data_IF_381981297971
#
_entry.id   IF_381981297971
#
_cell.length_a   1.000
_cell.length_b   1.000
_cell.length_c   1.000
_cell.angle_alpha   90.00
_cell.angle_beta   90.00
_cell.angle_gamma   90.00
#
_symmetry.space_group_name_H-M   'P 1'
#
loop_
_entity.id
_entity.type
_entity.pdbx_description
1 polymer ?
#
# COMPACT_ATOMS: atom_id res chain seq x y z
N UNK A 1 -17.66 -27.35 1.39
CA UNK A 1 -18.48 -26.04 1.04
C UNK A 1 -17.21 -25.15 0.53
N UNK A 2 -16.97 -24.58 -0.63
CA UNK A 2 -15.87 -23.88 -0.86
C UNK A 2 -15.84 -23.09 -0.41
N UNK A 3 -15.67 -21.76 0.57
CA UNK A 3 -15.72 -21.00 1.10
C UNK A 3 -14.68 -19.60 0.37
N UNK A 4 -15.51 -19.52 -0.78
CA UNK A 4 -14.69 -18.47 -1.24
C UNK A 4 -14.71 -16.77 -0.54
N UNK A 5 -13.91 -16.34 -0.65
CA UNK A 5 -13.70 -14.69 -0.09
C UNK A 5 -12.83 -13.95 -0.41
N UNK A 6 -13.08 -12.52 -0.37
CA UNK A 6 -11.94 -11.56 -0.80
C UNK A 6 -10.68 -11.52 0.46
N UNK A 7 -9.98 -12.09 0.51
CA UNK A 7 -8.64 -11.81 1.22
C UNK A 7 -8.09 -10.36 1.03
N UNK A 8 -8.34 -9.54 2.41
CA UNK A 8 -7.70 -7.84 2.31
C UNK A 8 -6.95 -7.75 3.00
N UNK A 9 -5.37 -7.42 3.10
CA UNK A 9 -4.10 -7.56 3.74
C UNK A 9 -4.09 -6.42 4.16
N UNK A 10 -4.02 -5.91 5.35
CA UNK A 10 -4.37 -4.48 6.03
C UNK A 10 -2.98 -4.31 6.79
N UNK A 11 -2.85 -3.52 7.48
CA UNK A 11 -1.91 -2.89 8.62
C UNK A 11 -2.38 -3.26 9.75
N UNK A 12 -1.84 -4.39 10.62
CA UNK A 12 -2.52 -4.42 12.28
C UNK A 12 -2.93 -4.01 13.10
N UNK A 13 -3.92 -3.80 13.59
CA UNK A 13 -4.88 -2.75 14.19
C UNK A 13 -6.13 -2.23 13.13
N UNK A 14 -5.83 -2.11 11.94
CA UNK A 14 -7.09 -2.06 11.01
C UNK A 14 -8.23 -3.00 10.67
N UNK A 15 -7.97 -3.92 11.44
CA UNK A 15 -8.94 -5.15 10.46
C UNK A 15 -10.25 -4.35 10.70
N UNK A 16 -10.77 -3.88 11.72
CA UNK A 16 -12.49 -3.11 11.17
C UNK A 16 -12.18 -2.31 10.66
N UNK A 17 -11.78 -1.59 10.20
CA UNK A 17 -11.57 -0.30 9.56
C UNK A 17 -11.54 -1.12 7.81
N UNK A 18 -10.71 -1.88 7.65
CA UNK A 18 -10.74 -2.62 6.65
C UNK A 18 -12.10 -3.43 6.35
N UNK A 19 -12.66 -4.22 7.67
CA UNK A 19 -13.52 -4.78 7.28
C UNK A 19 -14.99 -3.73 7.09
N UNK A 20 -15.20 -2.72 7.53
CA UNK A 20 -16.03 -2.00 7.18
C UNK A 20 -16.13 -1.65 6.15
N UNK A 21 -14.79 -1.16 5.37
CA UNK A 21 -14.52 -0.44 4.03
C UNK A 21 -14.84 -1.71 2.90
N UNK A 22 -14.81 -2.84 2.79
CA UNK A 22 -14.96 -4.07 2.17
C UNK A 22 -16.44 -4.38 2.55
N UNK A 23 -17.00 -3.96 3.54
CA UNK A 23 -18.49 -4.40 3.47
C UNK A 23 -19.23 -2.93 2.89
N UNK A 24 -19.28 -2.16 2.95
CA UNK A 24 -19.54 -0.79 2.06
C UNK A 24 -19.37 -1.13 0.83
N UNK A 25 -18.34 -0.70 0.25
CA UNK A 25 -17.72 -0.83 -1.28
C UNK A 25 -18.72 -2.37 -1.78
N UNK A 26 -18.60 -3.23 -1.30
CA UNK A 26 -18.89 -4.31 -2.09
C UNK A 26 -20.59 -4.62 -1.80
N UNK A 27 -20.96 -3.91 -0.94
CA UNK A 27 -22.72 -3.63 -0.77
C UNK A 27 -22.78 -2.74 -1.54
N UNK A 28 -22.21 -1.43 -2.10
CA UNK A 28 -23.16 -0.62 -2.89
C UNK A 28 -22.60 -1.40 -4.14
N UNK A 29 -21.37 -2.43 -4.49
CA UNK A 29 -21.74 -3.28 -5.98
C UNK A 29 -22.43 -4.14 -5.78
N UNK A 30 -23.63 -4.46 -5.04
CA UNK A 30 -24.43 -5.69 -4.78
C UNK A 30 -23.68 -7.37 -4.82
N UNK A 31 -22.55 -7.29 -4.51
CA UNK A 31 -21.43 -8.11 -3.87
C UNK A 31 -21.66 -8.39 -2.65
N UNK A 32 -22.95 -8.69 -2.02
CA UNK A 32 -22.73 -9.41 -0.47
C UNK A 32 -21.96 -10.54 -0.16
N UNK A 33 -21.26 -10.55 1.28
CA UNK A 33 -20.86 -11.35 1.97
C UNK A 33 -21.03 -10.50 3.98
N UNK A 34 -19.86 -11.50 3.83
CA UNK A 34 -19.70 -10.35 5.43
C UNK A 34 -18.22 -10.82 6.44
N UNK A 35 -17.54 -9.79 6.83
CA UNK A 35 -16.15 -10.09 7.24
C UNK A 35 -15.97 -10.56 8.71
N UNK A 36 -14.69 -11.80 7.99
CA UNK A 36 -14.29 -12.06 9.64
C UNK A 36 -12.79 -11.89 9.91
N UNK A 37 -12.41 -11.45 10.68
CA UNK A 37 -11.27 -10.76 10.99
C UNK A 37 -10.85 -11.41 12.97
N UNK A 38 -9.51 -10.94 12.98
CA UNK A 38 -8.65 -11.36 14.37
C UNK A 38 -8.64 -9.92 15.30
N UNK A 39 -8.08 -9.34 16.06
CA UNK A 39 -7.40 -8.23 16.29
C UNK A 39 -5.92 -8.57 16.00
N UNK A 40 -5.41 -7.51 15.32
CA UNK A 40 -3.87 -7.56 15.03
C UNK A 40 -3.47 -8.74 14.04
N UNK A 41 -4.74 -9.17 13.35
CA UNK A 41 -4.26 -10.56 12.58
C UNK A 41 -3.74 -9.85 11.14
N UNK A 42 -3.43 -8.64 10.94
CA UNK A 42 -2.79 -8.07 9.50
C UNK A 42 -4.18 -8.09 7.95
N UNK A 43 -5.19 -9.12 8.39
CA UNK A 43 -5.79 -8.92 7.59
C UNK A 43 -7.65 -9.17 7.41
N UNK A 44 -8.21 -9.65 6.97
CA UNK A 44 -9.75 -9.84 6.38
C UNK A 44 -9.48 -10.75 5.52
N UNK A 45 -10.89 -11.21 6.23
CA UNK A 45 -11.81 -12.50 5.17
C UNK A 45 -12.95 -12.03 5.04
N UNK A 46 -13.49 -11.43 3.79
CA UNK A 46 -14.61 -11.06 3.59
C UNK A 46 -15.53 -12.48 2.70
N UNK A 47 -16.19 -12.97 3.50
CA UNK A 47 -17.13 -14.17 3.17
C UNK A 47 -17.87 -13.66 2.18
N UNK A 48 -18.08 -14.07 0.56
CA UNK A 48 -19.46 -14.04 0.04
C UNK A 48 -20.50 -14.58 0.24
N UNK A 49 -21.66 -14.40 0.07
CA UNK A 49 -22.94 -15.54 0.28
C UNK A 49 -23.12 -16.05 -1.15
N UNK A 50 -22.37 -15.52 -2.00
CA UNK A 50 -22.70 -16.14 -3.42
C UNK A 50 -21.18 -16.60 -4.08
N UNK A 51 -21.25 -17.77 -4.05
CA UNK A 51 -19.60 -18.08 -4.38
C UNK A 51 -19.37 -17.57 -6.36
N UNK A 52 -20.30 -17.66 -6.44
CA UNK A 52 -20.70 -17.10 -8.25
C UNK A 52 -19.73 -16.11 -8.62
N UNK A 53 -20.47 -14.79 -7.32
CA UNK A 53 -19.58 -13.71 -7.78
C UNK A 53 -18.14 -13.22 -7.25
N UNK A 54 -17.38 -14.64 -7.25
CA UNK A 54 -15.74 -13.94 -6.90
C UNK A 54 -14.91 -13.18 -7.95
N UNK A 55 -15.21 -13.75 -8.88
CA UNK A 55 -14.68 -12.83 -10.20
C UNK A 55 -15.33 -11.43 -10.69
N UNK A 56 -16.59 -11.28 -10.64
CA UNK A 56 -17.32 -10.22 -10.32
C UNK A 56 -17.01 -9.15 -9.02
N UNK A 57 -16.98 -9.54 -7.51
CA UNK A 57 -16.32 -8.96 -6.36
C UNK A 57 -15.13 -8.51 -6.74
N UNK A 58 -14.34 -8.97 -7.31
CA UNK A 58 -12.59 -8.89 -7.19
C UNK A 58 -12.28 -7.73 -8.42
N UNK A 59 -13.33 -7.08 -9.40
CA UNK A 59 -13.04 -6.69 -10.27
C UNK A 59 -13.76 -4.85 -9.98
N UNK A 60 -14.52 -4.96 -8.83
CA UNK A 60 -15.35 -3.99 -8.13
C UNK A 60 -14.88 -2.81 -8.50
N UNK A 61 -13.40 -3.00 -7.18
CA UNK A 61 -12.20 -1.78 -7.53
C UNK A 61 -10.83 -2.42 -6.91
N UNK A 62 -9.77 -1.38 -7.70
CA UNK A 62 -8.57 -1.58 -7.46
C UNK A 62 -8.26 -1.93 -5.99
N UNK A 63 -6.82 -2.22 -5.92
CA UNK A 63 -6.61 -1.90 -4.13
C UNK A 63 -5.46 -0.70 -4.12
N UNK A 64 -5.42 0.18 -5.00
CA UNK A 64 -5.23 1.51 -5.00
C UNK A 64 -6.19 2.22 -4.79
N UNK A 65 -7.74 2.07 -5.38
CA UNK A 65 -8.72 3.17 -4.74
C UNK A 65 -8.80 2.80 -3.44
N UNK A 66 -8.42 1.51 -2.10
CA UNK A 66 -8.72 1.14 -1.24
C UNK A 66 -7.97 2.52 -0.22
N UNK A 67 -8.42 2.48 1.14
CA UNK A 67 -8.04 3.08 1.93
C UNK A 67 -7.31 2.52 3.05
N UNK A 68 -7.41 1.38 3.37
CA UNK A 68 -7.22 0.48 4.12
C UNK A 68 -6.72 -0.64 3.75
N UNK A 69 -7.62 -1.35 2.89
CA UNK A 69 -6.42 -2.52 2.01
C UNK A 69 -5.15 -2.20 1.68
N UNK A 70 -4.49 -3.24 1.71
CA UNK A 70 -3.38 -2.91 0.62
C UNK A 70 -2.73 -3.83 -0.33
N UNK A 71 -3.98 -5.00 -0.07
CA UNK A 71 -4.07 -6.15 -1.10
C UNK A 71 -5.20 -6.65 -1.04
N UNK A 72 -5.88 -7.11 -2.30
CA UNK A 72 -6.87 -7.86 -2.68
C UNK A 72 -6.75 -9.24 -3.11
N UNK A 73 -7.19 -10.17 -2.31
CA UNK A 73 -7.13 -11.70 -3.00
C UNK A 73 -8.04 -11.91 -3.54
N UNK A 74 -8.57 -12.70 -4.41
CA UNK A 74 -9.92 -13.30 -4.45
C UNK A 74 -9.53 -14.65 -4.14
N UNK A 75 -9.88 -15.34 -2.78
CA UNK A 75 -9.83 -17.02 -2.52
C UNK A 75 -10.76 -17.80 -2.56
N UNK A 76 -10.28 -18.93 -3.77
CA UNK A 76 -11.55 -19.62 -4.15
C UNK A 76 -11.05 -21.00 -3.35
N UNK A 77 -10.44 -21.53 -2.45
CA UNK A 77 -10.12 -22.38 -1.81
C UNK A 77 -9.15 -22.12 -0.41
N UNK A 78 -9.69 -22.37 0.44
CA UNK A 78 -8.55 -22.33 2.10
C UNK A 78 -8.67 -24.28 2.02
N UNK A 79 -7.10 -24.04 3.11
CA UNK A 79 -6.71 -25.32 3.06
C UNK A 79 -6.78 -25.51 5.04
N UNK A 80 -7.48 -26.29 5.50
CA UNK A 80 -7.12 -26.61 7.03
C UNK A 80 -6.25 -27.71 7.45
N UNK A 81 -5.83 -27.91 8.57
CA UNK A 81 -4.69 -29.13 8.85
C UNK A 81 -3.87 -29.60 7.63
N UNK A 82 -3.06 -28.98 6.75
CA UNK A 82 -2.44 -28.92 5.92
C UNK A 82 -1.01 -29.74 6.57
N UNK A 83 -0.95 -31.32 5.80
CA UNK A 83 -0.35 -31.80 6.34
C UNK A 83 1.19 -31.47 5.65
N UNK A 84 2.48 -31.80 6.72
CA UNK A 84 3.68 -31.07 6.64
C UNK A 84 4.22 -31.65 5.44
N UNK A 85 4.50 -33.06 5.21
CA UNK A 85 4.84 -33.59 4.42
C UNK A 85 4.61 -33.92 2.95
N UNK A 86 3.82 -33.36 2.55
CA UNK A 86 2.98 -32.94 1.31
C UNK A 86 1.72 -31.61 0.92
N UNK A 87 3.03 -30.85 1.72
CA UNK A 87 2.14 -29.54 1.02
C UNK A 87 2.00 -29.01 0.06
N UNK A 88 2.73 -29.30 -1.22
CA UNK A 88 3.02 -28.52 -2.57
C UNK A 88 1.59 -29.40 -3.27
N UNK A 89 1.51 -31.33 -2.98
CA UNK A 89 0.93 -31.93 -3.49
C UNK A 89 -0.89 -31.12 -3.53
N UNK A 90 -1.29 -30.93 -1.68
CA UNK A 90 -2.63 -30.37 -1.85
C UNK A 90 -2.77 -29.41 -2.09
N UNK A 91 -1.43 -28.06 -2.50
CA UNK A 91 -2.15 -27.11 -2.93
C UNK A 91 -2.42 -27.29 -4.64
N UNK A 92 -1.77 -28.45 -5.11
CA UNK A 92 -1.45 -28.78 -6.63
C UNK A 92 -3.42 -29.41 -6.68
N UNK A 93 -3.85 -30.48 -5.71
CA UNK A 93 -5.39 -31.01 -5.59
C UNK A 93 -6.57 -29.92 -6.06
N UNK A 94 -6.04 -28.84 -4.51
CA UNK A 94 -7.12 -27.95 -4.22
C UNK A 94 -7.34 -26.97 -5.54
N UNK A 95 -6.14 -26.79 -6.30
CA UNK A 95 -5.64 -25.97 -8.01
C UNK A 95 -6.80 -27.11 -8.69
N UNK A 96 -6.76 -27.78 -8.84
CA UNK A 96 -7.38 -28.82 -9.70
C UNK A 96 -8.94 -29.31 -9.50
N UNK A 97 -9.22 -28.77 -8.47
CA UNK A 97 -11.21 -28.98 -7.94
C UNK A 97 -11.47 -27.85 -7.92
N UNK A 98 -11.09 -26.97 -8.54
CA UNK A 98 -11.72 -25.46 -8.75
C UNK A 98 -12.12 -25.17 -9.99
N UNK A 99 -13.16 -24.85 -10.84
CA UNK A 99 -13.59 -24.42 -11.62
C UNK A 99 -12.74 -23.04 -11.49
N UNK A 100 -11.30 -22.24 -12.85
CA UNK A 100 -10.88 -21.21 -12.73
C UNK A 100 -11.26 -20.50 -14.23
N UNK A 101 -11.46 -18.96 -13.39
CA UNK A 101 -11.28 -18.12 -14.63
C UNK A 101 -10.39 -17.75 -15.51
N UNK A 102 -9.52 -18.95 -15.64
CA UNK A 102 -8.14 -18.72 -16.60
C UNK A 102 -7.70 -19.74 -16.30
N UNK A 103 -6.58 -20.09 -17.49
CA UNK A 103 -6.00 -21.77 -17.56
C UNK A 103 -4.70 -21.63 -16.84
N UNK A 104 -3.80 -20.27 -16.42
CA UNK A 104 -2.49 -20.07 -16.35
C UNK A 104 -1.91 -19.05 -15.65
N UNK A 105 -1.31 -19.05 -14.55
CA UNK A 105 -1.01 -17.61 -13.51
C UNK A 105 0.41 -17.38 -14.41
N UNK A 106 0.65 -15.80 -14.48
CA UNK A 106 1.75 -15.49 -14.70
C UNK A 106 2.33 -15.02 -13.49
N UNK A 107 2.41 -14.83 -12.76
CA UNK A 107 3.36 -15.54 -11.08
C UNK A 107 3.07 -15.82 -10.15
N UNK A 108 3.54 -16.06 -8.74
CA UNK A 108 2.88 -16.50 -7.67
C UNK A 108 3.41 -15.90 -6.44
N UNK A 109 3.12 -15.92 -5.36
CA UNK A 109 3.12 -15.07 -4.64
C UNK A 109 2.92 -16.02 -3.25
N UNK A 110 3.91 -16.62 -2.38
CA UNK A 110 3.47 -17.06 -0.73
C UNK A 110 3.79 -16.41 -0.26
N UNK A 111 2.60 -15.97 0.89
CA UNK A 111 2.80 -14.69 1.66
C UNK A 111 2.03 -15.13 2.95
N UNK A 112 2.19 -14.70 4.00
CA UNK A 112 2.16 -14.61 5.41
C UNK A 112 1.36 -13.66 5.95
N UNK A 113 0.65 -13.22 7.01
CA UNK A 113 0.40 -11.88 7.71
C UNK A 113 1.61 -11.16 8.53
N UNK A 114 2.11 -9.58 7.86
CA UNK A 114 2.30 -8.53 8.15
C UNK A 114 2.62 -8.38 9.71
N UNK A 115 2.46 -9.42 10.18
CA UNK A 115 3.09 -9.70 12.23
C UNK A 115 4.04 -10.11 12.70
N UNK A 116 4.48 -9.60 14.24
CA UNK A 116 5.38 -10.34 14.26
C UNK A 116 5.23 -12.22 14.39
N UNK A 117 4.07 -12.25 14.53
CA UNK A 117 3.59 -14.29 14.43
C UNK A 117 3.97 -14.54 13.25
N UNK A 118 3.07 -13.58 12.50
CA UNK A 118 3.62 -13.81 11.10
C UNK A 118 4.98 -14.05 10.33
N UNK A 119 5.93 -13.17 11.00
CA UNK A 119 7.41 -12.82 10.46
C UNK A 119 8.23 -14.28 10.63
N UNK A 120 7.04 -15.43 11.88
CA UNK A 120 7.55 -16.92 11.87
C UNK A 120 7.67 -17.57 10.69
N UNK A 121 6.19 -17.37 10.08
CA UNK A 121 6.29 -18.16 8.27
C UNK A 121 7.44 -17.89 7.80
N UNK A 122 8.00 -16.52 7.71
CA UNK A 122 8.51 -15.76 6.39
C UNK A 122 9.72 -16.75 5.83
N UNK A 123 10.43 -17.37 7.02
CA UNK A 123 11.34 -18.25 6.38
C UNK A 123 10.89 -19.40 5.45
N UNK A 124 9.66 -20.41 6.00
CA UNK A 124 8.82 -21.00 5.34
C UNK A 124 8.16 -21.07 3.85
N UNK A 125 7.95 -20.01 3.92
CA UNK A 125 7.30 -19.19 2.48
C UNK A 125 7.97 -19.18 1.62
N UNK A 126 9.33 -17.96 2.18
CA UNK A 126 10.03 -18.11 1.51
C UNK A 126 11.23 -19.48 0.27
N UNK A 127 11.33 -20.38 1.69
CA UNK A 127 11.70 -21.68 1.27
C UNK A 127 10.24 -22.48 0.39
N UNK A 128 9.35 -22.60 0.53
CA UNK A 128 8.30 -23.45 0.20
C UNK A 128 7.67 -23.10 -1.15
N UNK A 129 8.30 -21.34 -1.61
CA UNK A 129 8.08 -21.02 -3.30
C UNK A 129 8.81 -21.20 -3.78
N UNK A 130 9.89 -21.94 -3.67
CA UNK A 130 10.89 -22.99 -4.81
C UNK A 130 10.13 -24.45 -5.60
N UNK A 131 9.79 -25.26 -4.47
CA UNK A 131 9.25 -26.39 -4.88
C UNK A 131 8.07 -26.12 -5.63
N UNK A 132 6.82 -25.08 -4.90
CA UNK A 132 5.77 -25.37 -5.50
C UNK A 132 5.67 -24.79 -6.95
N UNK A 133 6.76 -23.32 -7.11
CA UNK A 133 6.27 -23.39 -8.45
C UNK A 133 7.16 -24.27 -10.02
N UNK A 134 8.05 -24.74 -9.20
CA UNK A 134 8.94 -25.95 -9.90
C UNK A 134 7.56 -26.75 -10.49
N UNK A 135 6.82 -27.19 -9.14
CA UNK A 135 5.28 -28.09 -9.11
C UNK A 135 3.99 -28.06 -10.02
N UNK A 136 4.36 -26.08 -10.17
CA UNK A 136 3.33 -25.50 -10.82
C UNK A 136 3.11 -25.37 -12.20
N UNK A 137 4.69 -25.04 -12.72
CA UNK A 137 5.00 -24.96 -13.95
C UNK A 137 4.96 -26.51 -14.57
N UNK A 138 5.19 -27.48 -13.80
CA UNK A 138 5.28 -28.95 -14.32
C UNK A 138 4.18 -29.18 -14.61
N UNK A 139 3.30 -28.58 -13.50
CA UNK A 139 1.66 -29.00 -14.07
C UNK A 139 0.64 -27.82 -15.04
N UNK A 140 1.48 -27.40 -15.64
CA UNK A 140 0.87 -25.96 -16.53
C UNK A 140 0.50 -25.22 -15.66
N UNK A 141 0.17 -24.80 -14.69
CA UNK A 141 -0.58 -24.03 -13.97
C UNK A 141 0.38 -23.02 -13.43
N UNK A 142 1.52 -22.46 -14.18
CA UNK A 142 2.22 -21.51 -14.06
C UNK A 142 3.23 -21.24 -15.37
N UNK A 143 3.43 -19.97 -15.80
CA UNK A 143 4.08 -19.76 -17.35
C UNK A 143 5.50 -20.14 -16.95
N UNK A 144 6.21 -20.48 -17.67
CA UNK A 144 7.80 -20.73 -17.93
C UNK A 144 8.69 -19.57 -17.43
N UNK A 145 8.19 -18.37 -17.51
CA UNK A 145 8.71 -17.32 -17.65
C UNK A 145 8.23 -16.13 -16.80
N UNK A 146 7.85 -15.09 -15.92
CA UNK A 146 7.22 -14.54 -15.24
C UNK A 146 6.40 -13.28 -15.94
N UNK A 147 5.18 -13.32 -16.11
CA UNK A 147 4.52 -12.44 -16.45
C UNK A 147 3.32 -11.62 -15.64
N UNK A 148 3.51 -10.79 -15.81
CA UNK A 148 2.64 -9.44 -14.75
C UNK A 148 1.54 -9.29 -15.26
N UNK A 149 1.52 -9.06 -16.86
CA UNK A 149 0.16 -8.92 -17.60
C UNK A 149 -1.24 -10.08 -17.11
N UNK A 150 -0.78 -11.60 -16.82
CA UNK A 150 -1.58 -12.59 -16.40
C UNK A 150 -2.07 -12.44 -14.83
N UNK A 151 -2.55 -12.81 -13.88
CA UNK A 151 -3.34 -13.43 -12.50
C UNK A 151 -2.14 -13.73 -11.99
N UNK A 152 -1.98 -13.26 -11.15
CA UNK A 152 -1.10 -13.78 -10.14
C UNK A 152 -1.54 -14.32 -9.03
N UNK A 153 -1.19 -16.07 -8.59
CA UNK A 153 -1.46 -16.81 -7.85
C UNK A 153 -0.97 -16.87 -6.27
N UNK A 154 -1.55 -16.45 -5.63
CA UNK A 154 -1.54 -16.01 -4.05
C UNK A 154 -1.53 -17.58 -3.35
N UNK A 155 -0.42 -17.67 -2.59
CA UNK A 155 -1.15 -18.61 -1.16
C UNK A 155 -0.63 -18.03 -0.17
N UNK A 156 -1.46 -17.67 0.85
CA UNK A 156 -1.43 -17.25 1.76
C UNK A 156 -1.35 -18.18 2.97
N UNK A 157 -0.28 -17.97 3.32
CA UNK A 157 -0.31 -19.00 4.81
C UNK A 157 -0.62 -17.99 6.16
N UNK A 158 -2.28 -18.15 6.85
CA UNK A 158 -2.61 -17.82 7.82
C UNK A 158 -1.92 -18.50 9.33
N UNK A 159 -1.39 -19.78 9.27
CA UNK A 159 -0.64 -20.59 10.10
C UNK A 159 0.34 -21.72 9.72
N UNK A 160 0.74 -22.41 9.84
CA UNK A 160 1.58 -23.88 8.92
C UNK A 160 0.44 -24.75 8.68
N UNK A 161 -0.76 -24.50 9.68
CA UNK A 161 -1.52 -25.66 8.79
C UNK A 161 -3.09 -25.39 8.21
N UNK A 162 -3.18 -23.42 8.22
CA UNK A 162 -3.86 -23.10 7.29
C UNK A 162 -3.17 -22.16 5.97
N UNK A 163 -4.03 -22.23 5.39
CA UNK A 163 -3.16 -21.92 3.82
C UNK A 163 -4.80 -21.20 2.99
N UNK A 164 -5.16 -20.02 2.34
CA UNK A 164 -5.44 -19.94 1.60
C UNK A 164 -5.03 -19.62 0.01
N UNK A 165 -5.86 -19.92 -0.90
CA UNK A 165 -5.43 -20.37 -2.59
C UNK A 165 -6.11 -19.41 -2.88
N UNK A 166 -6.24 -17.84 -3.76
CA UNK A 166 -6.59 -17.04 -4.19
C UNK A 166 -5.94 -16.33 -5.46
N UNK A 167 -6.45 -15.59 -5.88
CA UNK A 167 -5.56 -14.94 -7.33
C UNK A 167 -6.12 -13.58 -6.98
N UNK A 168 -5.09 -12.27 -7.84
CA UNK A 168 -5.26 -11.00 -7.98
C UNK A 168 -4.73 -11.04 -9.62
N UNK A 169 -5.88 -9.40 -10.21
CA UNK A 169 -5.65 -9.21 -11.64
C UNK A 169 -4.69 -8.26 -11.83
N UNK A 170 -3.95 -8.43 -12.52
CA UNK A 170 -2.97 -6.79 -12.61
C UNK A 170 -3.37 -5.96 -12.35
N UNK A 171 -4.72 -5.00 -13.33
CA UNK A 171 -5.17 -4.23 -12.95
C UNK A 171 -5.34 -3.62 -11.64
N UNK A 172 -5.85 -4.73 -10.61
CA UNK A 172 -6.28 -4.58 -9.61
C UNK A 172 -5.76 -4.91 -8.53
N UNK A 173 -4.01 -5.13 -8.67
CA UNK A 173 -3.57 -5.51 -7.39
C UNK A 173 -2.26 -4.56 -7.02
N UNK A 174 -2.15 -4.84 -5.92
CA UNK A 174 -0.52 -4.01 -5.62
C UNK A 174 0.62 -5.05 -6.22
N UNK A 175 1.63 -4.69 -6.99
CA UNK A 175 2.80 -5.27 -6.98
C UNK A 175 3.76 -5.31 -5.76
N UNK A 176 3.63 -4.70 -5.22
CA UNK A 176 4.58 -5.14 -3.96
C UNK A 176 3.97 -6.38 -3.32
N UNK A 177 5.35 -6.74 -2.39
CA UNK A 177 4.84 -7.44 -1.70
C UNK A 177 4.02 -7.59 -0.29
N UNK A 178 3.32 -8.59 -0.25
CA UNK A 178 2.16 -8.24 0.95
C UNK A 178 1.32 -6.80 0.82
N UNK A 179 1.26 -6.13 -0.49
CA UNK A 179 1.33 -4.69 -0.40
C UNK A 179 1.33 -3.50 0.14
N UNK A 180 3.13 -4.21 0.32
CA UNK A 180 3.63 -2.96 1.52
C UNK A 180 4.94 -2.43 -0.01
N UNK A 181 4.84 -1.15 0.13
CA UNK A 181 5.88 -0.48 -1.31
C UNK A 181 7.18 -0.35 0.27
N UNK A 182 8.30 -0.93 0.16
CA UNK A 182 9.24 -0.86 0.96
C UNK A 182 10.37 -0.02 0.30
N UNK A 183 10.06 1.19 0.55
CA UNK A 183 11.01 2.48 0.45
C UNK A 183 12.36 2.28 1.31
N UNK A 184 13.32 2.23 0.38
CA UNK A 184 14.89 2.30 0.96
C UNK A 184 15.39 3.36 1.58
N UNK A 185 15.76 3.13 2.79
CA UNK A 185 16.44 4.93 3.30
C UNK A 185 17.50 5.28 3.36
N UNK A 186 17.63 6.45 2.17
CA UNK A 186 18.07 7.17 1.89
C UNK A 186 19.32 7.45 3.13
N UNK A 187 20.74 6.93 3.12
CA UNK A 187 21.48 7.54 3.91
C UNK A 187 22.09 8.77 4.45
N UNK A 188 21.51 10.10 3.76
CA UNK A 188 21.99 11.27 3.40
C UNK A 188 20.68 11.96 3.73
N UNK A 189 19.46 11.72 4.10
CA UNK A 189 18.16 12.04 4.36
C UNK A 189 18.75 12.56 6.08
N UNK A 190 18.17 13.48 6.12
CA UNK A 190 18.41 13.90 8.06
C UNK A 190 17.17 13.76 8.44
N UNK A 191 16.29 12.71 8.21
CA UNK A 191 15.05 11.94 8.40
C UNK A 191 14.79 11.21 8.29
N UNK A 192 14.21 9.98 8.80
CA UNK A 192 12.73 8.90 8.10
C UNK A 192 11.53 9.46 8.08
N UNK A 193 11.16 10.46 7.85
CA UNK A 193 9.54 11.23 7.63
C UNK A 193 10.15 11.40 6.08
N UNK A 194 11.18 11.55 5.18
CA UNK A 194 11.60 11.12 4.22
C UNK A 194 10.81 10.25 3.60
N UNK A 195 10.76 9.36 4.06
CA UNK A 195 10.10 8.12 3.18
C UNK A 195 8.51 7.70 3.40
N UNK A 196 7.90 9.32 3.99
CA UNK A 196 6.33 9.12 3.98
C UNK A 196 6.12 10.17 2.61
N UNK A 197 7.12 11.21 2.39
CA UNK A 197 6.45 11.87 1.19
C UNK A 197 6.88 10.77 -0.05
N UNK A 198 8.07 10.16 0.22
CA UNK A 198 8.38 9.67 -1.04
C UNK A 198 7.23 8.00 -1.54
N UNK A 199 6.64 8.06 -0.51
CA UNK A 199 5.75 6.60 -0.78
C UNK A 199 4.70 7.34 -0.89
N UNK A 200 4.44 8.38 -0.65
CA UNK A 200 2.76 9.40 -1.07
C UNK A 200 2.89 9.66 -2.67
N UNK A 201 4.54 10.04 -3.14
CA UNK A 201 4.62 10.38 -4.73
C UNK A 201 4.99 9.29 -5.55
N UNK A 202 4.97 7.86 -4.94
CA UNK A 202 5.43 6.49 -6.04
C UNK A 202 3.87 6.09 -5.84
N UNK A 203 2.81 6.28 -4.77
CA UNK A 203 1.79 5.50 -4.52
C UNK A 203 0.45 6.40 -5.04
N UNK A 204 0.64 7.55 -5.21
CA UNK A 204 -0.23 8.32 -5.38
C UNK A 204 -0.54 9.42 -6.41
N UNK A 205 0.84 9.54 -7.13
CA UNK A 205 1.16 10.20 -8.16
C UNK A 205 1.69 9.60 -9.32
N UNK A 206 1.25 9.34 -10.47
CA UNK A 206 1.65 9.06 -12.23
C UNK A 206 2.75 9.29 -12.43
N UNK A 207 3.79 9.28 -12.84
CA UNK A 207 4.95 10.34 -13.59
C UNK A 207 4.68 11.34 -13.81
N UNK A 208 3.63 11.26 -14.63
CA UNK A 208 3.26 12.70 -15.05
C UNK A 208 2.59 13.72 -14.37
N UNK A 209 2.46 12.90 -13.28
CA UNK A 209 1.65 14.13 -12.41
C UNK A 209 2.92 14.47 -11.60
N UNK A 210 4.20 13.58 -11.01
CA UNK A 210 4.95 13.98 -10.50
C UNK A 210 6.21 14.88 -11.00
N UNK A 211 6.05 14.55 -12.22
CA UNK A 211 6.96 15.63 -13.26
C UNK A 211 6.72 16.64 -13.08
N UNK A 212 5.30 17.27 -13.37
CA UNK A 212 4.14 18.70 -12.83
C UNK A 212 4.67 19.29 -12.13
N UNK A 213 4.11 18.35 -10.57
CA UNK A 213 4.50 18.99 -9.31
C UNK A 213 5.47 19.01 -8.85
N UNK A 214 6.61 18.11 -9.28
CA UNK A 214 7.64 18.18 -8.23
C UNK A 214 8.68 19.20 -9.40
N UNK A 215 8.51 19.76 -10.49
CA UNK A 215 9.65 20.53 -11.58
C UNK A 215 10.89 20.58 -11.01
N UNK A 216 11.90 20.55 -11.25
CA UNK A 216 13.40 21.51 -11.17
C UNK A 216 12.77 23.09 -11.27
N UNK A 217 13.60 23.28 -10.24
CA UNK A 217 13.02 25.08 -10.35
C UNK A 217 11.87 25.73 -9.74
N UNK A 218 10.72 24.66 -9.23
CA UNK A 218 9.52 25.11 -8.92
C UNK A 218 9.74 25.40 -7.35
N UNK A 219 8.38 26.10 -6.94
CA UNK A 219 8.83 26.48 -5.59
C UNK A 219 7.46 25.83 -4.32
N UNK A 220 8.56 25.24 -3.37
CA UNK A 220 7.22 24.32 -2.67
C UNK A 220 7.84 25.59 -1.14
N UNK A 221 6.82 25.01 -0.08
CA UNK A 221 6.98 25.10 1.46
C UNK A 221 6.28 24.00 1.92
N UNK A 222 7.09 23.81 2.59
CA UNK A 222 7.19 22.67 3.87
C UNK A 222 6.95 23.64 5.30
N UNK A 223 5.45 22.87 5.83
CA UNK A 223 5.15 23.20 6.99
C UNK A 223 5.46 21.97 8.24
N UNK A 224 6.40 22.41 9.00
CA UNK A 224 6.44 21.35 9.66
C UNK A 224 7.96 20.68 9.43
N UNK A 225 9.15 21.62 9.21
CA UNK A 225 10.14 20.77 8.08
C UNK A 225 11.26 20.23 8.89
N UNK A 226 11.31 20.97 10.47
CA UNK A 226 12.69 20.22 11.12
C UNK A 226 12.49 18.52 11.57
N UNK A 227 13.56 18.08 10.86
CA UNK A 227 14.92 18.49 10.65
C UNK A 227 14.83 18.40 8.80
N UNK A 228 14.03 18.40 8.29
CA UNK A 228 14.15 18.78 6.99
C UNK A 228 13.74 17.13 6.20
N UNK A 229 13.36 16.18 6.78
CA UNK A 229 13.20 15.18 6.10
C UNK A 229 11.90 15.20 4.84
N UNK A 230 10.77 16.08 4.25
CA UNK A 230 10.24 16.51 3.71
C UNK A 230 10.63 17.26 2.60
N UNK A 231 11.74 18.04 3.38
CA UNK A 231 12.58 19.42 2.25
C UNK A 231 13.44 18.53 1.80
N UNK A 232 14.00 17.48 1.90
CA UNK A 232 15.50 16.73 1.23
C UNK A 232 14.81 16.17 -0.15
N UNK A 233 13.22 15.40 0.12
CA UNK A 233 12.80 15.25 -1.20
C UNK A 233 12.47 15.93 -2.12
N UNK A 234 12.11 17.61 -1.83
CA UNK A 234 11.95 18.56 -3.10
C UNK A 234 13.38 19.26 -2.89
N UNK A 235 14.17 19.23 -2.60
CA UNK A 235 15.56 20.11 -2.49
C UNK A 235 16.04 18.69 -3.55
N UNK A 236 16.07 17.32 -3.38
CA UNK A 236 16.71 16.28 -4.42
C UNK A 236 16.38 16.58 -5.59
N UNK A 237 14.96 17.28 -5.88
CA UNK A 237 13.98 17.09 -7.24
C UNK A 237 14.29 18.30 -8.08
N UNK A 238 15.50 19.61 -6.69
CA UNK A 238 16.05 21.00 -7.47
C UNK A 238 14.61 21.67 -7.28
N UNK A 239 14.05 21.70 -6.39
CA UNK A 239 13.67 22.50 -6.06
C UNK A 239 13.68 23.95 -4.84
N UNK A 240 13.49 25.22 -5.09
CA UNK A 240 13.31 25.71 -4.25
C UNK A 240 12.18 25.53 -2.85
N UNK A 241 12.87 25.54 -1.72
CA UNK A 241 11.65 24.96 -0.48
C UNK A 241 11.96 26.57 0.84
N UNK A 242 10.43 26.97 0.89
CA UNK A 242 10.54 27.71 2.05
C UNK A 242 10.49 26.83 3.07
N UNK A 243 11.08 26.14 4.15
CA UNK A 243 11.07 25.61 5.28
C UNK A 243 11.03 26.08 7.04
N UNK A 244 9.23 25.77 7.53
CA UNK A 244 8.61 26.63 7.82
C UNK A 244 8.82 25.43 9.34
N UNK A 245 9.77 26.15 10.21
CA UNK A 245 9.74 25.25 11.66
C UNK A 245 10.30 25.97 13.03
N UNK A 246 10.02 26.07 14.01
CA UNK A 246 10.96 26.55 14.60
C UNK A 246 12.27 25.92 15.45
N UNK A 247 12.62 24.39 14.91
CA UNK A 247 13.56 23.56 15.09
C UNK A 247 14.09 24.13 13.68
N UNK A 248 15.64 23.67 13.88
CA UNK A 248 16.23 24.11 13.14
C UNK A 248 16.44 22.82 11.65
N UNK A 249 16.84 22.95 10.25
CA UNK A 249 16.55 22.33 9.14
C UNK A 249 18.05 21.88 9.00
N UNK A 250 18.30 20.85 8.95
CA UNK A 250 19.41 19.88 8.54
C UNK A 250 21.10 21.41 7.82
N UNK A 251 22.19 21.61 8.15
CA UNK A 251 23.05 22.53 7.61
C UNK A 251 23.32 21.43 6.02
N UNK A 252 22.97 20.09 5.96
CA UNK A 252 23.09 19.79 4.54
C UNK A 252 22.29 20.05 3.33
N UNK A 253 21.07 20.40 4.43
CA UNK A 253 20.07 21.12 3.11
C UNK A 253 20.27 22.74 3.00
N UNK A 254 20.36 23.22 4.22
CA UNK A 254 20.71 24.52 3.87
C UNK A 254 22.14 25.07 3.10
N UNK A 255 23.02 23.93 3.22
CA UNK A 255 24.50 24.68 2.42
C UNK A 255 24.24 24.35 0.65
N UNK A 256 22.91 24.07 0.14
CA UNK A 256 22.29 23.44 -1.25
C UNK A 256 22.13 25.11 -1.79
N UNK A 257 21.60 25.74 -0.69
CA UNK A 257 21.32 27.10 -1.96
C UNK A 257 19.83 26.91 -1.73
N UNK A 258 19.15 25.64 -1.68
CA UNK A 258 17.32 25.95 -2.42
C UNK A 258 16.92 25.74 -1.23
N UNK A 259 16.99 25.93 0.33
CA UNK A 259 16.69 25.88 1.47
C UNK A 259 16.46 27.30 2.11
N UNK A 260 15.02 28.22 2.00
CA UNK A 260 15.21 28.98 3.22
C UNK A 260 14.53 29.19 4.44
N UNK A 261 15.00 28.87 6.03
CA UNK A 261 14.40 28.67 6.76
C UNK A 261 14.01 29.52 7.18
N UNK A 262 12.45 29.09 7.81
CA UNK A 262 11.57 30.43 8.67
C UNK A 262 11.35 30.04 9.94
N UNK A 263 12.18 29.92 10.94
CA UNK A 263 11.39 30.22 12.41
C UNK A 263 10.24 30.44 12.67
N UNK A 264 9.04 29.80 12.15
CA UNK A 264 7.88 30.61 12.51
C UNK A 264 6.40 29.57 12.31
N UNK A 265 5.27 30.32 12.99
CA UNK A 265 4.39 28.95 13.05
C UNK A 265 3.57 28.79 12.20
N UNK A 266 3.66 26.93 11.28
CA UNK A 266 2.94 26.98 9.95
C UNK A 266 1.42 27.62 10.06
N UNK A 267 0.47 27.59 10.94
CA UNK A 267 -0.44 27.59 11.14
C UNK A 267 -0.73 29.14 10.35
N UNK A 268 0.09 30.27 10.99
CA UNK A 268 -0.06 31.68 10.61
C UNK A 268 0.70 31.88 9.22
N UNK A 269 1.52 31.51 8.66
CA UNK A 269 2.53 31.15 7.69
C UNK A 269 2.21 31.55 6.40
N UNK A 270 2.49 32.07 5.72
CA UNK A 270 2.31 32.94 4.48
C UNK A 270 3.61 33.07 3.08
N UNK A 271 3.34 32.14 2.04
CA UNK A 271 4.54 32.34 1.05
C UNK A 271 4.79 33.68 0.87
N UNK A 272 6.26 33.93 0.91
CA UNK A 272 6.93 35.05 1.20
C UNK A 272 6.88 35.85 -0.94
N UNK A 273 7.47 34.98 -1.56
CA UNK A 273 7.62 34.50 -2.62
C UNK A 273 6.45 34.66 -4.02
N UNK A 274 5.17 34.65 -3.23
CA UNK A 274 3.58 34.36 -3.91
C UNK A 274 3.37 33.23 -4.28
N UNK A 275 2.22 32.54 -4.94
CA UNK A 275 1.94 31.14 -5.21
C UNK A 275 3.01 30.38 -5.18
N UNK A 276 2.90 29.36 -4.92
CA UNK A 276 4.03 28.18 -4.73
C UNK A 276 3.56 27.03 -5.90
N UNK A 277 4.11 25.97 -6.29
CA UNK A 277 4.12 24.74 -6.87
C UNK A 277 3.15 23.80 -6.03
N UNK A 278 3.83 23.70 -4.74
CA UNK A 278 3.34 22.50 -4.07
C UNK A 278 3.33 23.20 -2.53
N UNK A 279 2.71 22.66 -1.60
CA UNK A 279 2.62 22.68 -0.62
C UNK A 279 3.15 21.06 0.14
N UNK A 280 3.51 21.26 1.27
CA UNK A 280 3.68 20.31 2.13
C UNK A 280 3.60 20.03 3.44
N UNK A 281 3.28 19.23 3.93
CA UNK A 281 3.15 19.37 5.54
C UNK A 281 3.19 17.73 6.46
N UNK A 282 3.89 17.33 7.92
CA UNK A 282 4.43 16.66 8.12
C UNK A 282 3.41 17.00 9.50
N UNK A 283 3.32 18.22 10.12
CA UNK A 283 3.11 18.29 11.70
C UNK A 283 2.36 17.76 12.22
N UNK A 284 2.46 17.26 13.89
CA UNK A 284 2.14 16.58 14.65
C UNK A 284 0.71 17.74 15.11
N UNK A 285 -0.38 17.65 14.36
CA UNK A 285 -1.37 18.35 15.23
C UNK A 285 -2.56 17.34 14.91
N UNK A 286 -4.05 17.89 15.17
CA UNK A 286 -5.20 17.59 15.00
C UNK A 286 -5.74 17.44 13.27
N UNK A 287 -6.18 16.42 12.80
CA UNK A 287 -6.06 15.83 11.77
C UNK A 287 -7.17 16.93 10.81
N UNK A 288 -8.16 17.27 11.49
CA UNK A 288 -9.31 18.53 10.96
C UNK A 288 -8.06 19.66 11.22
N UNK A 289 -7.74 20.24 12.05
CA UNK A 289 -6.89 21.42 11.90
C UNK A 289 -5.49 21.56 10.81
N UNK A 290 -5.11 20.96 10.38
CA UNK A 290 -3.99 20.36 9.57
C UNK A 290 -4.90 20.00 7.68
N UNK A 291 -6.39 19.29 7.65
CA UNK A 291 -6.77 19.31 6.60
C UNK A 291 -7.65 20.92 6.36
N UNK A 292 -8.28 22.06 7.16
CA UNK A 292 -8.68 23.10 7.42
C UNK A 292 -7.39 23.99 6.57
N UNK A 293 -6.24 24.14 7.25
CA UNK A 293 -4.81 24.47 6.98
C UNK A 293 -4.97 24.39 4.89
N UNK A 294 -4.48 23.00 4.92
CA UNK A 294 -4.22 22.64 3.51
C UNK A 294 -5.24 23.43 2.40
N UNK A 295 -6.71 23.37 2.93
CA UNK A 295 -7.56 23.70 2.33
C UNK A 295 -7.67 24.87 1.62
N UNK A 296 -7.45 25.55 2.90
CA UNK A 296 -7.26 27.22 3.09
C UNK A 296 -6.51 27.91 2.22
N UNK A 297 -5.06 27.34 2.19
CA UNK A 297 -4.16 27.39 0.93
C UNK A 297 -4.42 27.20 -0.37
N UNK A 298 -5.29 25.98 -0.24
CA UNK A 298 -5.76 25.94 -2.07
C UNK A 298 -6.90 26.78 -2.60
N UNK A 299 -7.88 27.32 -1.81
CA UNK A 299 -8.32 27.80 -1.92
C UNK A 299 -8.25 29.49 -1.61
N UNK A 300 -7.13 30.25 -1.24
CA UNK A 300 -6.68 31.07 -1.15
C UNK A 300 -5.23 31.46 -2.56
N UNK A 301 -5.18 30.07 -3.87
CA UNK A 301 -4.18 29.77 -4.38
C UNK A 301 -2.74 30.73 -3.93
N UNK A 302 -2.69 30.00 -2.63
CA UNK A 302 -1.01 30.57 -2.28
C UNK A 302 -0.31 28.84 -2.40
N UNK A 303 -1.05 28.17 -2.77
CA UNK A 303 -0.56 26.62 -3.30
C UNK A 303 -0.89 26.32 -5.02
N UNK A 304 -0.42 25.21 -5.44
CA UNK A 304 -1.35 24.82 -6.64
C UNK A 304 -1.92 23.72 -6.33
N UNK A 305 -0.79 22.91 -5.58
CA UNK A 305 -0.91 21.46 -4.71
C UNK A 305 -0.52 21.34 -3.51
N UNK A 306 -1.03 20.27 -2.95
CA UNK A 306 -0.71 20.08 -1.36
C UNK A 306 -0.95 19.03 -1.61
N UNK A 307 0.80 18.18 -0.53
CA UNK A 307 0.72 16.47 -0.18
C UNK A 307 0.68 16.73 1.59
N UNK A 308 0.00 15.92 2.25
CA UNK A 308 0.25 16.32 3.91
C UNK A 308 -0.39 14.94 4.14
N UNK A 309 0.61 14.68 5.95
CA UNK A 309 0.48 13.59 6.28
C UNK A 309 -1.01 13.84 7.80
N UNK A 310 -2.21 13.11 7.62
CA UNK A 310 -3.14 13.23 8.64
C UNK A 310 -3.16 11.93 9.55
N UNK A 311 -2.19 12.35 10.82
CA UNK A 311 -2.07 11.64 11.62
C UNK A 311 -3.10 11.32 12.98
N UNK A 312 -4.16 10.39 11.82
CA UNK A 312 -4.87 9.41 12.52
C UNK A 312 -5.05 8.72 14.33
N UNK A 313 -5.81 9.03 15.32
CA UNK A 313 -5.58 8.59 16.46
C UNK A 313 -5.13 6.89 16.64
#
# INVERSE_FOLDING_TARGET
MSNTSILGYCRPGYENDTANELTSRYGEAQCYGYPVSKKNSGFVLYHLYDATQLEQTITQFAVHDSIFPRQLVAVFATLNDIEKEDRVGQVLEALKEVEKPFQIFGAIDVEYPDTEEGKTLAKFCRKFTVPLRQALRKAGWLTAKENLGKPKLHIFFESFEICHIGYTLPSHASGDHLGICRLKFPSDAPSRSTLKLEDALVNMLSDKQQAKVLRSGGRAVDLGACPGGWTYQLVKRGMYVEAIDNGLVADSLMSTGLVEHHAADGFTYRPQFGRVDLLVCDMIEQPDRVAKLMGDWLVKHWATHAIFNLKLP
#
